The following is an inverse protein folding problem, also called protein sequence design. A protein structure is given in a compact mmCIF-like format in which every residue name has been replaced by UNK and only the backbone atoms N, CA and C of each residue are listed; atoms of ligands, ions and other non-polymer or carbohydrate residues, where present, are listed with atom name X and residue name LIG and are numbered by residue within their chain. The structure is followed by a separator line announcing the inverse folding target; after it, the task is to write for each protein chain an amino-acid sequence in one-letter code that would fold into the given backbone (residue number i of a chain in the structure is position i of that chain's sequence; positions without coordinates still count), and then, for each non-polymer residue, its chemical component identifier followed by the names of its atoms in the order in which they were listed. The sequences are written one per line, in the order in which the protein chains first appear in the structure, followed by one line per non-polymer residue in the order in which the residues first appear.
data_IF_480227584099
#
_entry.id   IF_480227584099
#
_cell.length_a   1.000
_cell.length_b   1.000
_cell.length_c   1.000
_cell.angle_alpha   90.00
_cell.angle_beta   90.00
_cell.angle_gamma   90.00
#
_symmetry.space_group_name_H-M   'P 1'
#
loop_
_entity.id
_entity.type
_entity.pdbx_description
1 polymer ?
#
# COMPACT_ATOMS: atom_id res chain seq x y z
N UNK A 1 -18.50 9.37 30.31
CA UNK A 1 -18.80 8.38 29.34
C UNK A 1 -17.67 8.13 28.21
N UNK A 2 -16.36 6.85 28.61
CA UNK A 2 -15.92 6.70 27.62
C UNK A 2 -16.03 5.23 27.27
N UNK A 3 -16.45 4.40 26.06
CA UNK A 3 -16.78 3.22 26.66
C UNK A 3 -15.11 2.29 26.05
N UNK A 4 -14.67 1.65 27.36
CA UNK A 4 -13.20 1.19 26.80
C UNK A 4 -13.61 -0.69 25.93
N UNK A 5 -13.54 -0.99 25.17
CA UNK A 5 -13.67 -2.37 24.62
C UNK A 5 -12.28 -2.90 24.73
N UNK A 6 -11.88 -4.03 26.03
CA UNK A 6 -10.88 -4.53 26.24
C UNK A 6 -11.34 -5.94 25.18
N UNK A 7 -10.89 -6.31 24.57
CA UNK A 7 -10.53 -7.87 24.00
C UNK A 7 -8.72 -8.29 24.37
N UNK A 8 -9.35 -9.19 24.97
CA UNK A 8 -8.00 -10.39 25.79
C UNK A 8 -8.02 -12.00 24.39
N UNK A 9 -7.38 -11.65 23.56
CA UNK A 9 -6.80 -12.77 23.19
C UNK A 9 -5.80 -13.16 22.13
N UNK A 10 -4.83 -13.82 22.45
CA UNK A 10 -3.97 -14.34 21.53
C UNK A 10 -2.65 -14.11 20.62
N UNK A 11 -1.72 -14.04 20.33
CA UNK A 11 -0.48 -13.61 19.47
C UNK A 11 -0.69 -13.74 18.27
N UNK A 12 -1.17 -12.54 17.91
CA UNK A 12 -1.35 -12.80 16.34
C UNK A 12 -1.21 -11.18 16.12
N UNK A 13 -0.15 -10.64 14.86
CA UNK A 13 0.31 -9.24 14.99
C UNK A 13 -0.74 -8.72 13.67
N UNK A 14 -1.75 -8.27 14.42
CA UNK A 14 -2.91 -7.55 13.63
C UNK A 14 -2.50 -5.85 12.68
N UNK A 15 -2.51 -6.17 11.41
CA UNK A 15 -2.39 -5.09 10.59
C UNK A 15 -3.37 -3.86 10.93
N UNK A 16 -2.68 -2.81 11.45
CA UNK A 16 -3.59 -1.39 11.79
C UNK A 16 -3.84 -0.37 10.93
N UNK A 17 -4.82 -0.41 10.34
CA UNK A 17 -5.12 0.49 9.15
C UNK A 17 -5.83 1.72 10.16
N UNK A 18 -5.32 2.75 9.48
CA UNK A 18 -5.69 3.90 10.33
C UNK A 18 -5.91 4.89 8.97
N UNK A 19 -7.36 5.16 9.23
CA UNK A 19 -7.81 6.46 7.95
C UNK A 19 -8.01 8.06 9.31
N UNK A 20 -7.51 9.08 8.51
CA UNK A 20 -7.56 10.22 9.56
C UNK A 20 -8.22 11.02 8.85
N UNK A 21 -9.40 11.62 9.66
CA UNK A 21 -10.22 12.69 9.01
C UNK A 21 -9.81 14.42 8.50
N UNK A 22 -8.91 14.65 8.89
CA UNK A 22 -8.59 15.19 8.21
C UNK A 22 -8.35 15.64 6.61
N UNK A 23 -7.88 14.58 6.01
CA UNK A 23 -6.91 14.78 4.85
C UNK A 23 -7.33 13.31 3.84
N UNK A 24 -7.96 12.45 3.91
CA UNK A 24 -7.99 11.05 3.44
C UNK A 24 -6.93 10.41 3.58
N UNK A 25 -6.01 10.03 4.35
CA UNK A 25 -5.01 9.58 3.93
C UNK A 25 -4.80 7.94 4.50
N UNK A 26 -4.65 6.95 3.62
CA UNK A 26 -4.70 5.60 3.94
C UNK A 26 -3.27 5.12 4.88
N UNK A 27 -2.57 4.36 5.79
CA UNK A 27 -1.18 3.92 6.20
C UNK A 27 -1.74 3.09 6.41
N UNK A 28 -0.68 2.31 6.22
CA UNK A 28 -0.71 0.68 6.52
C UNK A 28 1.05 0.35 6.64
N UNK A 29 1.38 -0.44 7.54
CA UNK A 29 2.57 -0.65 8.02
C UNK A 29 2.45 -2.10 8.25
N UNK A 30 3.53 -2.96 8.17
CA UNK A 30 3.69 -4.56 8.64
C UNK A 30 3.61 -5.28 7.16
N UNK A 31 2.78 -6.49 7.75
CA UNK A 31 2.48 -7.41 6.30
C UNK A 31 1.18 -7.04 5.91
N UNK A 32 0.58 -7.26 4.75
CA UNK A 32 -0.53 -6.98 4.14
C UNK A 32 -1.21 -8.42 3.88
N UNK A 33 -1.91 -9.31 5.31
CA UNK A 33 -2.24 -10.06 4.65
C UNK A 33 -3.91 -10.06 4.99
N UNK A 34 -4.45 -8.96 4.77
CA UNK A 34 -5.75 -8.91 4.47
C UNK A 34 -6.14 -8.37 3.23
N UNK A 35 -7.10 -8.66 2.03
CA UNK A 35 -7.65 -8.10 1.50
C UNK A 35 -8.39 -7.43 1.74
N UNK A 36 -8.16 -6.23 0.95
CA UNK A 36 -9.29 -4.72 1.58
C UNK A 36 -10.72 -5.20 0.80
N UNK A 37 -11.23 -6.62 1.23
CA UNK A 37 -12.70 -6.89 0.87
C UNK A 37 -13.48 -5.86 1.85
N UNK A 38 -14.13 -5.54 1.45
CA UNK A 38 -15.62 -4.12 1.95
C UNK A 38 -15.71 -3.52 1.11
N UNK A 39 -17.38 -3.58 0.81
CA UNK A 39 -18.07 -2.91 0.24
C UNK A 39 -18.62 -1.52 1.06
N UNK A 40 -17.85 -1.26 1.98
CA UNK A 40 -18.31 -0.23 2.91
C UNK A 40 -16.77 0.74 3.30
N UNK A 41 -16.02 0.03 2.82
CA UNK A 41 -14.69 1.01 3.51
C UNK A 41 -14.57 1.97 2.00
N UNK A 42 -14.36 3.04 2.94
CA UNK A 42 -13.99 4.68 2.68
C UNK A 42 -12.90 4.81 1.71
N UNK A 43 -12.18 3.86 1.33
CA UNK A 43 -10.96 3.49 0.82
C UNK A 43 -10.59 4.31 -0.56
N UNK A 44 -11.98 4.18 -1.22
CA UNK A 44 -12.08 5.15 -2.46
C UNK A 44 -11.79 6.86 -2.18
N UNK A 45 -12.01 6.84 -0.68
CA UNK A 45 -12.02 8.58 -0.51
C UNK A 45 -10.45 8.84 -0.45
N UNK A 46 -9.80 7.90 -0.39
CA UNK A 46 -7.97 7.95 0.10
C UNK A 46 -7.54 8.70 -1.11
N UNK A 47 -6.92 9.90 -0.95
CA UNK A 47 -6.02 10.62 -1.93
C UNK A 47 -4.71 10.67 -1.17
N UNK A 48 -4.33 10.17 -0.26
CA UNK A 48 -3.46 10.21 0.34
C UNK A 48 -2.65 8.88 0.87
N UNK A 49 -1.94 7.93 0.06
CA UNK A 49 -1.40 6.54 0.77
C UNK A 49 -0.02 6.33 1.10
N UNK A 50 -0.26 5.78 2.27
CA UNK A 50 1.04 5.64 3.17
C UNK A 50 1.82 3.96 3.17
N UNK A 51 2.29 3.09 2.14
CA UNK A 51 3.04 1.86 2.45
C UNK A 51 3.66 1.53 2.66
N UNK A 52 4.06 0.70 4.16
CA UNK A 52 5.53 0.51 4.25
C UNK A 52 5.30 -1.06 4.76
N UNK A 53 6.04 -1.67 4.12
CA UNK A 53 5.45 -3.26 4.01
C UNK A 53 6.65 -3.92 4.76
N UNK A 54 6.48 -4.56 5.92
CA UNK A 54 8.31 -5.08 6.68
C UNK A 54 8.52 -6.40 5.83
N UNK A 55 10.18 -6.20 5.85
CA UNK A 55 10.95 -6.58 4.64
C UNK A 55 11.26 -8.28 5.60
N UNK A 56 10.88 -8.62 6.58
CA UNK A 56 10.86 -9.68 7.45
C UNK A 56 9.15 -10.32 7.27
N UNK A 57 8.46 -9.74 7.22
CA UNK A 57 6.99 -10.41 6.99
C UNK A 57 5.89 -10.82 6.08
N UNK A 58 6.47 -10.49 5.07
CA UNK A 58 6.03 -10.90 3.59
C UNK A 58 5.92 -12.57 3.38
N UNK A 59 4.78 -13.09 2.89
CA UNK A 59 4.85 -14.54 2.42
C UNK A 59 4.20 -13.93 0.68
N UNK A 60 4.49 -15.00 -0.01
CA UNK A 60 4.72 -15.87 -0.99
C UNK A 60 3.36 -14.76 -1.87
N UNK A 61 1.98 -14.82 -1.29
CA UNK A 61 1.00 -13.89 -1.97
C UNK A 61 1.32 -12.47 -1.65
N UNK A 62 1.95 -11.76 -0.67
CA UNK A 62 2.04 -10.40 -0.31
C UNK A 62 2.35 -9.36 -1.42
N UNK A 63 3.05 -9.96 -2.76
CA UNK A 63 3.01 -8.80 -3.96
C UNK A 63 1.63 -9.05 -4.62
N UNK A 64 0.74 -9.76 -4.72
CA UNK A 64 -0.72 -9.46 -5.31
C UNK A 64 -1.73 -8.79 -4.63
N UNK A 65 -0.87 -9.40 -2.95
CA UNK A 65 -2.22 -8.29 -2.14
C UNK A 65 -1.92 -7.19 -2.12
N UNK A 66 -0.46 -6.55 -2.06
CA UNK A 66 -0.25 -5.36 -2.46
C UNK A 66 -0.69 -4.66 -3.62
N UNK A 67 -0.64 -5.62 -4.77
CA UNK A 67 -1.27 -4.99 -6.19
C UNK A 67 -2.64 -4.94 -5.74
N UNK A 68 -3.49 -5.67 -5.37
CA UNK A 68 -5.06 -5.33 -5.29
C UNK A 68 -5.79 -4.29 -4.47
N UNK A 69 -4.46 -4.05 -3.14
CA UNK A 69 -5.10 -2.79 -2.31
C UNK A 69 -4.82 -1.58 -3.71
N UNK A 70 -3.51 -1.20 -4.31
CA UNK A 70 -3.40 -0.40 -5.18
C UNK A 70 -4.45 -0.26 -6.35
N UNK A 71 -4.86 -1.45 -7.04
CA UNK A 71 -5.84 -1.35 -7.77
C UNK A 71 -7.67 -0.71 -7.27
N UNK A 72 -7.58 -0.95 -6.02
CA UNK A 72 -8.96 -0.56 -5.25
C UNK A 72 -8.88 0.58 -4.71
N UNK A 73 -7.50 1.63 -4.92
CA UNK A 73 -7.28 2.58 -4.24
C UNK A 73 -7.17 3.70 -5.84
N UNK A 74 -8.34 3.68 -6.28
CA UNK A 74 -7.79 4.15 -8.00
C UNK A 74 -8.11 5.54 -7.90
N UNK A 75 -8.19 6.66 -6.87
CA UNK A 75 -8.32 8.17 -6.66
C UNK A 75 -7.23 8.36 -5.77
N UNK A 76 -6.07 8.26 -5.73
CA UNK A 76 -4.78 8.65 -5.20
C UNK A 76 -4.36 9.60 -5.97
N UNK A 77 -3.76 10.55 -5.16
CA UNK A 77 -3.23 12.10 -5.71
C UNK A 77 -2.09 11.86 -5.26
N UNK A 78 -1.59 11.09 -4.30
CA UNK A 78 -0.23 10.66 -3.55
C UNK A 78 0.25 9.69 -3.07
N UNK A 79 1.10 9.01 -3.66
CA UNK A 79 1.55 7.49 -3.12
C UNK A 79 2.93 7.58 -2.23
N UNK A 80 3.17 7.31 -1.15
CA UNK A 80 4.49 7.07 -0.66
C UNK A 80 4.23 5.81 -0.19
N UNK A 81 5.49 5.03 -0.58
CA UNK A 81 6.11 3.62 -0.49
C UNK A 81 7.27 3.72 0.02
N UNK A 82 7.61 2.65 0.66
CA UNK A 82 9.33 1.99 1.27
C UNK A 82 9.69 1.12 -0.34
N UNK A 83 11.21 1.71 -0.07
CA UNK A 83 12.31 0.26 -1.06
C UNK A 83 11.92 -0.68 -0.72
N UNK A 84 11.35 -1.52 0.38
CA UNK A 84 11.15 -2.95 0.78
C UNK A 84 9.64 -3.08 0.07
N UNK A 85 8.56 -1.99 0.06
CA UNK A 85 7.37 -2.26 -0.41
C UNK A 85 7.63 -2.47 -1.85
N UNK A 86 8.22 -1.57 -2.67
CA UNK A 86 8.79 -1.52 -4.00
C UNK A 86 9.40 -3.16 -4.49
N UNK A 87 10.02 -3.41 -3.95
CA UNK A 87 11.18 -4.55 -4.12
C UNK A 87 10.14 -6.43 -3.67
N UNK A 88 8.64 -5.93 -3.18
CA UNK A 88 7.90 -6.67 -2.85
C UNK A 88 7.27 -6.69 -3.98
N UNK A 89 6.51 -5.76 -4.13
CA UNK A 89 5.53 -5.48 -5.21
C UNK A 89 6.42 -5.90 -6.94
N UNK A 90 7.78 -5.56 -7.17
CA UNK A 90 8.03 -6.24 -8.51
C UNK A 90 8.28 -7.63 -8.44
N UNK A 91 8.06 -8.82 -7.51
CA UNK A 91 7.70 -9.59 -8.08
C UNK A 91 6.43 -10.49 -8.25
N UNK A 92 5.76 -9.55 -8.83
CA UNK A 92 4.09 -9.74 -9.49
C UNK A 92 5.08 -9.71 -11.16
N UNK A 93 4.60 -11.02 -11.28
CA UNK A 93 4.70 -10.92 -12.76
C UNK A 93 3.53 -10.57 -13.68
N UNK A 94 4.64 -9.61 -14.76
CA UNK A 94 4.40 -8.39 -15.79
C UNK A 94 3.42 -7.14 -15.31
N UNK A 95 4.05 -7.44 -14.11
CA UNK A 95 3.45 -5.80 -13.57
C UNK A 95 3.95 -4.84 -14.54
N UNK A 96 5.15 -4.77 -14.84
CA UNK A 96 5.29 -3.39 -15.75
C UNK A 96 4.93 -3.46 -17.17
N UNK A 97 4.35 -4.64 -17.29
CA UNK A 97 3.11 -4.73 -18.66
C UNK A 97 1.67 -4.06 -18.67
N UNK A 98 1.33 -3.90 -17.50
CA UNK A 98 -0.52 -3.72 -17.52
C UNK A 98 -0.52 -2.13 -16.84
N UNK A 99 -1.62 -1.75 -17.55
CA UNK A 99 -1.97 -0.25 -17.39
C UNK A 99 -2.73 -0.03 -16.13
N UNK A 100 -2.39 0.34 -15.21
CA UNK A 100 -3.37 0.87 -13.71
C UNK A 100 -3.88 2.24 -13.81
N UNK A 101 -5.04 1.88 -13.21
CA UNK A 101 -6.25 3.10 -13.20
C UNK A 101 -5.74 4.21 -12.22
N UNK A 102 -4.87 3.19 -11.01
CA UNK A 102 -4.98 4.80 -9.90
C UNK A 102 -3.91 5.06 -10.10
N UNK A 103 -2.82 4.76 -11.07
CA UNK A 103 -1.93 6.26 -11.33
C UNK A 103 -1.96 7.40 -12.28
N UNK A 104 -3.26 6.91 -13.12
CA UNK A 104 -3.76 8.06 -13.55
C UNK A 104 -4.40 9.55 -13.15
N UNK A 105 -4.60 8.94 -11.66
CA UNK A 105 -5.02 10.31 -11.09
C UNK A 105 -3.72 10.77 -10.00
N UNK A 106 -2.55 10.00 -10.34
CA UNK A 106 -1.43 10.27 -9.08
C UNK A 106 -0.58 11.38 -9.61
N UNK A 107 -0.18 12.58 -8.41
CA UNK A 107 0.19 13.71 -9.00
C UNK A 107 1.64 13.83 -8.15
N UNK A 108 1.80 12.80 -7.46
CA UNK A 108 3.05 12.34 -6.51
C UNK A 108 3.23 10.79 -5.95
N UNK A 109 4.60 10.82 -6.21
CA UNK A 109 5.10 9.56 -6.04
C UNK A 109 6.45 9.66 -5.04
N UNK A 110 6.50 9.51 -4.03
CA UNK A 110 7.68 9.45 -2.95
C UNK A 110 8.31 7.97 -2.30
N UNK A 111 9.13 7.90 -2.97
CA UNK A 111 9.90 6.53 -2.39
C UNK A 111 11.00 6.69 -1.51
N UNK A 112 10.94 6.14 0.38
CA UNK A 112 11.59 5.89 0.97
C UNK A 112 12.38 5.20 1.07
N UNK A 113 14.00 5.11 1.33
CA UNK A 113 14.78 4.31 0.86
C UNK A 113 14.65 3.47 2.62
N UNK A 114 14.57 2.46 3.21
CA UNK A 114 14.74 1.86 4.67
C UNK A 114 15.94 0.56 3.92
N UNK A 115 16.70 0.70 4.71
CA UNK A 115 17.73 -0.80 4.80
C UNK A 115 18.57 -0.28 3.26
N UNK A 116 20.09 -1.25 3.09
CA UNK A 116 20.40 -1.02 1.97
C UNK A 116 19.77 -2.06 1.44
N UNK A 117 18.55 -1.64 1.07
CA UNK A 117 18.02 -2.43 -0.18
C UNK A 117 17.76 -1.34 -1.10
N UNK A 118 18.47 -2.12 -2.35
CA UNK A 118 18.41 -1.47 -3.69
C UNK A 118 16.40 -1.22 -4.20
N UNK A 119 16.61 -0.14 -4.93
CA UNK A 119 15.20 0.06 -5.65
C UNK A 119 15.01 -0.60 -6.81
N UNK A 120 14.08 -1.16 -7.03
CA UNK A 120 14.01 -2.35 -8.26
C UNK A 120 13.82 -1.08 -9.66
N UNK A 121 15.22 -1.69 -10.29
CA UNK A 121 15.64 -0.70 -11.28
C UNK A 121 14.08 -1.05 -12.56
N UNK A 122 14.01 0.21 -12.78
CA UNK A 122 12.59 0.32 -13.89
C UNK A 122 11.58 0.47 -13.11
N UNK A 123 11.22 0.13 -12.03
CA UNK A 123 10.04 0.08 -11.38
C UNK A 123 9.57 1.43 -11.03
N UNK A 124 10.39 2.54 -10.45
CA UNK A 124 10.09 3.68 -10.36
C UNK A 124 9.68 4.47 -11.64
N UNK A 125 10.60 3.95 -12.94
CA UNK A 125 10.25 5.20 -13.86
C UNK A 125 9.20 4.62 -14.73
N UNK A 126 8.78 3.13 -14.46
CA UNK A 126 7.23 2.96 -15.02
C UNK A 126 6.25 3.73 -14.33
N UNK A 127 6.32 3.81 -12.92
CA UNK A 127 5.35 4.62 -11.82
C UNK A 127 5.32 6.14 -12.48
N UNK A 128 6.29 6.53 -13.04
CA UNK A 128 6.21 7.77 -13.08
C UNK A 128 6.09 8.30 -14.62
N UNK A 129 6.35 7.33 -15.51
CA UNK A 129 5.50 7.21 -17.04
C UNK A 129 3.93 7.38 -17.08
N UNK A 130 3.27 6.15 -16.26
CA UNK A 130 1.91 6.43 -15.99
C UNK A 130 1.47 7.08 -15.29
N UNK A 131 2.09 7.92 -14.51
CA UNK A 131 1.20 9.33 -13.77
C UNK A 131 1.55 10.52 -14.71
N UNK A 132 0.75 11.24 -14.91
CA UNK A 132 0.91 12.31 -15.20
C UNK A 132 1.27 13.77 -15.13
#
# INVERSE_FOLDING_TARGET
MQQEARSTFSSNRKTVFKISSSLCTFNSSGLPVQKLCGSNSNLSMAKHVNIDVDYWLHTADTPLVLLLWLVELSNIKSLTVTSTTLKVLSRVPGLLKTEFSFLCNMKSLKVKRKYPSSVPDGLVEFLLQNSP
#
